data_IF_891115320589
#
_entry.id   IF_891115320589
#
_cell.length_a   1.000
_cell.length_b   1.000
_cell.length_c   1.000
_cell.angle_alpha   90.00
_cell.angle_beta   90.00
_cell.angle_gamma   90.00
#
_symmetry.space_group_name_H-M   'P 1'
#
loop_
_entity.id
_entity.type
_entity.pdbx_description
1 polymer ?
#
# COMPACT_ATOMS: atom_id res chain seq x y z
N UNK A 1 13.50 -17.11 -7.69
CA UNK A 1 12.90 -17.01 -6.79
C UNK A 1 11.18 -17.56 -7.45
N UNK A 2 10.41 -18.55 -7.05
CA UNK A 2 9.24 -19.48 -7.04
C UNK A 2 8.44 -19.57 -5.48
N UNK A 3 7.11 -19.38 -6.06
CA UNK A 3 5.70 -19.63 -4.65
C UNK A 3 4.63 -20.64 -5.20
N UNK A 4 3.87 -20.98 -4.51
CA UNK A 4 3.00 -21.92 -4.43
C UNK A 4 2.25 -21.12 -3.46
N UNK A 5 0.72 -21.05 -3.91
CA UNK A 5 -0.16 -20.63 -3.25
C UNK A 5 -2.08 -20.98 -4.10
N UNK A 6 -2.93 -21.22 -3.50
CA UNK A 6 -4.23 -21.63 -4.03
C UNK A 6 -4.89 -20.06 -4.62
N UNK A 7 -6.02 -20.92 -5.23
CA UNK A 7 -6.99 -20.31 -6.02
C UNK A 7 -8.07 -20.75 -6.87
N UNK A 8 -9.02 -20.31 -6.63
CA UNK A 8 -10.23 -21.43 -6.85
C UNK A 8 -10.03 -22.73 -6.82
N UNK A 9 -9.74 -23.60 -5.41
CA UNK A 9 -9.72 -24.79 -5.08
C UNK A 9 -8.41 -25.29 -6.17
N UNK A 10 -7.72 -24.83 -6.62
CA UNK A 10 -6.81 -25.33 -7.37
C UNK A 10 -4.85 -24.33 -6.56
N UNK A 11 -4.24 -24.95 -7.10
CA UNK A 11 -2.65 -24.78 -6.48
C UNK A 11 -1.97 -24.71 -7.47
N UNK A 12 -1.27 -22.88 -7.56
CA UNK A 12 -0.33 -22.76 -8.83
C UNK A 12 1.03 -22.57 -8.13
N UNK A 13 1.65 -22.95 -8.76
CA UNK A 13 3.09 -22.80 -8.69
C UNK A 13 3.61 -21.63 -9.89
N UNK A 14 4.57 -20.71 -9.35
CA UNK A 14 4.30 -19.01 -9.79
C UNK A 14 5.62 -18.94 -9.60
N UNK A 15 5.89 -17.61 -10.74
CA UNK A 15 7.65 -17.07 -10.33
C UNK A 15 7.33 -15.49 -10.49
N UNK A 16 7.75 -14.02 -10.18
CA UNK A 16 7.63 -12.75 -10.95
C UNK A 16 8.45 -12.59 -12.35
N UNK A 17 9.27 -13.69 -12.41
CA UNK A 17 10.14 -13.42 -13.57
C UNK A 17 9.99 -14.52 -14.89
N UNK A 18 9.21 -15.30 -14.12
CA UNK A 18 7.95 -16.77 -15.52
C UNK A 18 7.30 -16.02 -16.11
N UNK A 19 6.92 -16.59 -17.06
CA UNK A 19 6.03 -16.08 -18.46
C UNK A 19 4.34 -16.73 -18.05
N UNK A 20 4.58 -17.67 -17.12
CA UNK A 20 3.70 -18.65 -17.10
C UNK A 20 3.56 -19.20 -15.37
N UNK A 21 2.25 -19.54 -15.25
CA UNK A 21 1.68 -20.24 -14.11
C UNK A 21 1.67 -21.40 -14.39
N UNK A 22 1.79 -22.30 -13.40
CA UNK A 22 2.23 -24.11 -13.64
C UNK A 22 0.50 -24.17 -12.59
N UNK A 23 -0.22 -24.84 -13.40
CA UNK A 23 -1.44 -25.51 -11.86
C UNK A 23 -0.57 -27.28 -11.32
N UNK A 24 -1.10 -27.33 -10.47
CA UNK A 24 -0.69 -28.13 -9.84
C UNK A 24 -1.35 -29.27 -9.75
N UNK A 25 -2.21 -30.48 -10.78
CA UNK A 25 -3.32 -30.76 -10.49
C UNK A 25 -3.02 -32.20 -9.56
N UNK A 26 -1.72 -32.37 -9.19
CA UNK A 26 -1.76 -33.82 -8.02
C UNK A 26 -0.70 -33.15 -6.95
N UNK A 27 -1.07 -33.52 -5.91
CA UNK A 27 0.21 -33.38 -4.53
C UNK A 27 1.63 -33.60 -4.73
N UNK A 28 1.62 -34.47 -5.44
CA UNK A 28 3.39 -35.21 -5.66
C UNK A 28 4.15 -33.77 -6.54
N UNK A 29 3.23 -32.97 -7.02
CA UNK A 29 3.56 -31.61 -7.93
C UNK A 29 4.15 -31.00 -6.92
N UNK A 30 3.44 -30.49 -5.71
CA UNK A 30 3.80 -29.58 -4.44
C UNK A 30 5.53 -30.48 -3.45
N UNK A 31 5.04 -31.59 -3.52
CA UNK A 31 5.94 -32.34 -3.12
C UNK A 31 7.34 -32.17 -3.80
N UNK A 32 7.41 -32.16 -5.40
CA UNK A 32 8.69 -32.25 -5.94
C UNK A 32 9.06 -30.53 -5.92
N UNK A 33 8.33 -29.58 -5.85
CA UNK A 33 8.59 -28.27 -5.50
C UNK A 33 9.09 -27.99 -3.89
N UNK A 34 8.41 -28.64 -3.07
CA UNK A 34 9.61 -28.85 -1.55
C UNK A 34 10.72 -29.60 -1.83
N UNK A 35 11.20 -30.81 -2.30
CA UNK A 35 12.27 -31.34 -2.34
C UNK A 35 13.33 -30.03 -3.19
N UNK A 36 13.06 -29.83 -4.78
CA UNK A 36 13.83 -28.93 -5.31
C UNK A 36 14.11 -27.30 -4.72
N UNK A 37 13.67 -26.96 -3.35
CA UNK A 37 13.62 -25.91 -2.58
C UNK A 37 14.93 -26.19 -1.64
N UNK A 38 15.29 -27.58 -1.87
CA UNK A 38 16.27 -28.26 -0.60
C UNK A 38 17.42 -29.01 -1.59
N UNK A 39 17.19 -28.34 -3.13
CA UNK A 39 18.60 -29.00 -3.99
C UNK A 39 18.66 -30.66 -4.07
N UNK A 40 17.42 -30.99 -4.36
CA UNK A 40 17.25 -32.29 -4.50
C UNK A 40 17.53 -32.90 -6.37
N UNK A 41 18.33 -34.12 -6.17
CA UNK A 41 18.39 -34.68 -7.64
C UNK A 41 17.28 -35.33 -7.98
N UNK A 42 17.27 -35.65 -9.96
CA UNK A 42 15.85 -36.11 -10.18
C UNK A 42 16.02 -37.55 -9.30
N UNK A 43 16.71 -38.27 -9.64
CA UNK A 43 17.05 -39.31 -8.40
C UNK A 43 16.07 -39.68 -7.13
N UNK A 44 16.71 -38.66 -6.34
CA UNK A 44 16.01 -38.56 -4.64
C UNK A 44 14.96 -38.46 -4.83
N UNK A 45 14.29 -37.08 -6.21
CA UNK A 45 12.57 -37.15 -6.39
C UNK A 45 12.16 -38.47 -5.90
N UNK A 46 12.64 -39.54 -6.99
CA UNK A 46 11.69 -40.98 -7.55
C UNK A 46 12.23 -41.58 -6.22
N UNK A 47 13.29 -41.41 -5.31
CA UNK A 47 13.30 -42.35 -4.07
C UNK A 47 12.07 -41.91 -2.90
N UNK A 48 11.81 -40.24 -3.22
CA UNK A 48 11.08 -39.93 -1.75
C UNK A 48 9.81 -40.25 -2.07
N UNK A 49 9.27 -39.71 -3.28
CA UNK A 49 7.88 -39.40 -3.92
C UNK A 49 7.57 -40.77 -4.20
N UNK A 50 6.22 -41.42 -3.77
CA UNK A 50 5.82 -42.92 -4.22
C UNK A 50 4.78 -42.06 -5.70
N UNK A 51 5.03 -43.36 -6.39
CA UNK A 51 4.10 -43.37 -7.78
C UNK A 51 4.62 -42.21 -8.87
N UNK A 52 6.05 -41.50 -8.86
CA UNK A 52 6.51 -40.78 -9.86
C UNK A 52 7.38 -42.28 -10.61
N UNK A 53 7.25 -41.68 -12.40
CA UNK A 53 8.17 -42.45 -13.28
C UNK A 53 9.59 -41.49 -13.22
N UNK A 54 10.10 -41.80 -14.00
CA UNK A 54 11.23 -41.59 -14.48
C UNK A 54 10.88 -40.02 -15.47
N UNK A 55 10.38 -41.04 -16.50
CA UNK A 55 9.74 -39.59 -17.56
C UNK A 55 9.00 -38.56 -17.03
N UNK A 56 8.19 -38.99 -16.03
CA UNK A 56 7.09 -37.83 -15.48
C UNK A 56 7.94 -37.13 -14.92
N UNK A 57 8.88 -37.28 -13.88
CA UNK A 57 10.04 -36.05 -13.39
C UNK A 57 11.03 -35.57 -14.21
N UNK A 58 11.34 -36.21 -15.28
CA UNK A 58 12.15 -35.87 -16.28
C UNK A 58 11.41 -34.78 -16.81
N UNK A 59 10.05 -34.90 -17.38
CA UNK A 59 9.02 -34.14 -18.07
C UNK A 59 8.79 -32.72 -17.31
N UNK A 60 8.25 -33.19 -16.42
CA UNK A 60 8.04 -32.10 -15.02
C UNK A 60 9.41 -30.80 -15.03
N UNK A 61 10.62 -31.35 -14.83
CA UNK A 61 11.86 -30.74 -13.84
C UNK A 61 11.85 -29.71 -15.57
N UNK A 62 12.23 -30.81 -16.58
CA UNK A 62 12.05 -30.22 -17.71
C UNK A 62 11.01 -28.85 -18.76
N UNK A 63 9.51 -29.05 -18.08
CA UNK A 63 8.92 -27.70 -17.97
C UNK A 63 9.65 -26.38 -17.36
N UNK A 64 9.58 -26.96 -15.98
CA UNK A 64 9.93 -25.70 -15.17
C UNK A 64 11.23 -25.08 -15.29
N UNK A 65 12.02 -25.70 -15.79
CA UNK A 65 13.21 -25.30 -16.22
C UNK A 65 13.46 -24.28 -17.89
N UNK A 66 12.13 -24.39 -18.59
CA UNK A 66 11.83 -24.03 -19.60
C UNK A 66 11.27 -22.98 -19.68
N UNK A 67 10.83 -22.70 -18.50
CA UNK A 67 9.76 -21.88 -18.18
C UNK A 67 10.67 -20.35 -16.84
N UNK A 68 11.72 -21.01 -16.38
CA UNK A 68 12.50 -20.44 -16.09
C UNK A 68 12.36 -20.65 -14.20
N UNK A 69 11.46 -21.30 -13.94
CA UNK A 69 11.10 -21.88 -12.54
C UNK A 69 12.30 -21.82 -11.47
N UNK A 70 13.41 -23.46 -12.16
CA UNK A 70 14.15 -23.80 -11.52
C UNK A 70 15.70 -23.58 -12.40
N UNK A 71 17.10 -23.61 -11.66
CA UNK A 71 17.93 -23.54 -12.16
C UNK A 71 18.92 -24.50 -11.81
N UNK A 72 19.77 -25.85 -12.60
CA UNK A 72 20.34 -26.27 -12.35
C UNK A 72 21.92 -25.75 -11.04
N UNK A 73 21.81 -26.32 -9.89
CA UNK A 73 22.86 -26.12 -9.03
C UNK A 73 24.01 -26.14 -10.05
N UNK A 74 24.65 -25.16 -9.89
CA UNK A 74 26.59 -25.06 -10.36
C UNK A 74 27.12 -25.36 -8.73
N UNK A 75 28.08 -25.78 -9.10
CA UNK A 75 29.28 -27.10 -7.57
C UNK A 75 29.63 -25.88 -7.35
N UNK A 76 29.77 -24.38 -6.94
CA UNK A 76 30.26 -23.06 -5.92
C UNK A 76 29.47 -23.27 -4.70
N UNK A 77 29.27 -24.17 -3.84
CA UNK A 77 28.42 -24.01 -3.12
C UNK A 77 29.02 -23.50 -1.78
N UNK A 78 30.61 -22.95 -2.02
CA UNK A 78 31.72 -22.56 -1.18
C UNK A 78 31.43 -20.77 -0.58
N UNK A 79 29.79 -20.14 -1.24
CA UNK A 79 29.90 -19.11 -0.53
C UNK A 79 28.57 -19.03 0.04
N UNK A 80 28.01 -18.07 1.41
CA UNK A 80 26.70 -18.01 1.52
C UNK A 80 25.39 -17.73 0.54
N UNK A 81 25.67 -17.05 -0.43
CA UNK A 81 25.60 -16.59 -1.49
C UNK A 81 25.29 -17.27 -3.20
N UNK A 82 25.27 -18.45 -2.87
CA UNK A 82 25.04 -18.76 -4.35
C UNK A 82 23.82 -19.22 -4.83
N UNK A 83 23.48 -18.33 -4.93
CA UNK A 83 22.02 -18.31 -6.06
C UNK A 83 22.03 -18.75 -7.21
N UNK A 84 21.97 -20.07 -7.86
CA UNK A 84 22.00 -20.20 -8.64
C UNK A 84 21.75 -19.53 -10.31
N UNK A 85 22.60 -19.10 -10.69
CA UNK A 85 22.81 -17.88 -12.16
C UNK A 85 22.03 -16.74 -11.88
N UNK A 86 21.43 -16.00 -10.69
CA UNK A 86 20.39 -14.88 -10.59
C UNK A 86 21.42 -13.86 -10.73
N UNK A 87 20.83 -13.23 -11.96
CA UNK A 87 21.84 -11.50 -12.35
C UNK A 87 21.90 -10.97 -10.94
N UNK A 88 22.85 -10.10 -11.29
CA UNK A 88 23.19 -9.28 -10.07
C UNK A 88 22.17 -8.10 -9.87
N UNK A 89 21.28 -7.83 -11.05
CA UNK A 89 20.16 -7.19 -11.21
C UNK A 89 18.90 -7.91 -9.83
N UNK A 90 18.82 -9.33 -10.09
CA UNK A 90 17.83 -10.07 -9.56
C UNK A 90 17.78 -10.16 -7.92
N UNK A 91 19.30 -10.03 -7.83
CA UNK A 91 19.88 -10.03 -6.61
C UNK A 91 19.89 -9.32 -5.90
N UNK A 92 19.32 -8.21 -6.30
CA UNK A 92 18.93 -6.83 -5.07
C UNK A 92 17.53 -6.49 -4.72
N UNK A 93 16.34 -7.48 -5.30
CA UNK A 93 14.95 -7.63 -5.42
C UNK A 93 15.13 -8.52 -4.17
N UNK A 94 13.88 -7.96 -2.74
CA UNK A 94 13.38 -9.06 -1.70
C UNK A 94 12.19 -9.92 -2.60
N UNK A 95 12.00 -11.05 -2.38
CA UNK A 95 10.52 -11.78 -2.96
C UNK A 95 9.52 -10.75 -3.15
N UNK A 96 8.92 -10.20 -2.02
CA UNK A 96 7.98 -9.17 -2.35
C UNK A 96 7.52 -8.16 -2.71
N UNK A 97 8.55 -7.95 -2.95
CA UNK A 97 9.08 -6.58 -3.78
C UNK A 97 9.07 -6.84 -5.22
N UNK A 98 9.47 -7.80 -5.67
CA UNK A 98 9.66 -8.21 -6.58
C UNK A 98 7.96 -8.41 -7.26
N UNK A 99 7.40 -9.40 -6.76
CA UNK A 99 5.98 -9.83 -6.71
C UNK A 99 5.16 -8.57 -6.98
N UNK A 100 5.08 -7.85 -6.15
CA UNK A 100 4.25 -6.44 -5.81
C UNK A 100 4.59 -5.45 -7.57
N UNK A 101 5.72 -5.59 -7.61
CA UNK A 101 6.32 -4.98 -8.86
C UNK A 101 5.98 -5.51 -10.17
N UNK A 102 5.96 -6.99 -10.48
CA UNK A 102 5.47 -7.52 -11.43
C UNK A 102 3.81 -7.48 -11.43
N UNK A 103 3.15 -7.96 -10.20
CA UNK A 103 1.64 -7.82 -9.96
C UNK A 103 0.62 -6.37 -10.04
N UNK A 104 1.21 -5.26 -9.96
CA UNK A 104 1.16 -4.10 -10.08
C UNK A 104 0.98 -3.18 -10.98
N UNK A 105 1.99 -3.71 -12.00
CA UNK A 105 2.05 -2.99 -13.81
C UNK A 105 1.02 -3.76 -14.97
N UNK A 106 0.71 -2.75 -15.12
CA UNK A 106 -0.11 -3.53 -16.77
C UNK A 106 0.79 -4.12 -17.53
N UNK A 107 0.76 -4.87 -18.69
CA UNK A 107 1.79 -6.10 -19.57
C UNK A 107 2.55 -6.63 -18.31
N UNK A 108 2.71 -6.90 -17.60
CA UNK A 108 3.05 -7.80 -16.83
C UNK A 108 2.82 -8.57 -15.67
N UNK A 109 1.17 -8.20 -15.79
CA UNK A 109 0.18 -9.42 -15.07
C UNK A 109 -1.00 -9.61 -16.23
N UNK A 110 -1.51 -11.07 -16.05
CA UNK A 110 -2.89 -11.03 -16.66
C UNK A 110 -3.90 -10.34 -15.58
N UNK A 111 -3.96 -10.27 -14.58
CA UNK A 111 -4.33 -9.81 -13.85
C UNK A 111 -5.26 -8.37 -14.23
N UNK A 112 -6.82 -8.25 -13.95
CA UNK A 112 -7.18 -6.65 -14.47
C UNK A 112 -6.59 -5.66 -13.67
N UNK A 113 -5.96 -4.46 -13.74
CA UNK A 113 -5.55 -3.06 -13.36
C UNK A 113 -6.34 -2.23 -13.60
N UNK A 114 -6.84 -1.20 -12.31
CA UNK A 114 -6.89 0.06 -12.71
C UNK A 114 -8.47 -0.12 -11.97
N UNK A 115 -9.65 0.51 -12.20
CA UNK A 115 -11.09 0.87 -11.75
C UNK A 115 -12.06 -0.79 -12.59
N UNK A 116 -11.79 -1.82 -11.89
CA UNK A 116 -12.15 -3.09 -11.88
C UNK A 116 -13.52 -3.29 -11.29
N UNK A 117 -14.37 -2.61 -10.71
CA UNK A 117 -15.66 -2.44 -10.16
C UNK A 117 -16.15 -4.06 -9.40
N UNK A 118 -15.00 -4.63 -8.80
CA UNK A 118 -15.40 -6.41 -9.14
C UNK A 118 -16.33 -6.93 -8.08
N UNK A 119 -16.25 -5.84 -7.17
CA UNK A 119 -17.75 -6.19 -6.44
C UNK A 119 -19.16 -5.07 -6.67
N UNK A 120 -19.05 -4.25 -7.68
CA UNK A 120 -20.55 -3.71 -7.59
C UNK A 120 -22.04 -4.38 -7.94
N UNK A 121 -22.66 -4.13 -6.99
CA UNK A 121 -23.67 -4.38 -7.19
C UNK A 121 -23.91 -6.09 -6.00
N UNK A 122 -22.96 -6.48 -5.69
CA UNK A 122 -22.88 -7.50 -4.47
C UNK A 122 -22.07 -6.68 -3.15
N UNK A 123 -21.10 -5.59 -2.84
CA UNK A 123 -21.30 -5.22 -1.31
C UNK A 123 -20.88 -3.46 -1.76
N UNK A 124 -21.86 -3.41 -0.83
CA UNK A 124 -22.08 -1.33 -0.67
C UNK A 124 -20.69 -0.49 -0.16
N UNK A 125 -20.43 0.61 -0.85
CA UNK A 125 -19.37 1.29 -0.69
C UNK A 125 -19.61 1.22 0.06
N UNK A 126 -18.36 1.73 1.25
CA UNK A 126 -18.05 2.53 2.18
C UNK A 126 -18.31 3.85 2.31
N UNK A 127 -18.65 4.50 3.37
CA UNK A 127 -18.79 6.09 3.09
C UNK A 127 -17.49 6.52 3.26
N UNK A 128 -17.85 7.69 2.73
CA UNK A 128 -16.56 8.84 2.72
C UNK A 128 -15.86 9.30 3.67
N UNK A 129 -16.64 8.56 4.72
CA UNK A 129 -16.24 9.44 5.90
C UNK A 129 -16.07 7.91 6.98
N UNK A 130 -15.15 7.61 7.75
CA UNK A 130 -15.54 6.01 8.27
C UNK A 130 -16.42 6.26 9.87
N UNK A 131 -17.35 5.53 9.85
CA UNK A 131 -17.88 6.20 10.83
C UNK A 131 -17.02 6.16 12.68
N UNK A 132 -17.42 7.11 13.69
CA UNK A 132 -16.75 7.14 14.46
C UNK A 132 -17.63 6.35 16.16
N UNK A 133 -17.51 5.84 17.02
CA UNK A 133 -18.14 5.79 18.06
C UNK A 133 -18.35 6.80 18.46
N UNK A 134 -19.86 7.37 18.97
CA UNK A 134 -20.52 8.59 20.03
C UNK A 134 -19.76 8.90 21.13
N UNK A 135 -18.82 7.96 21.76
CA UNK A 135 -18.45 7.61 22.95
C UNK A 135 -17.17 8.79 22.84
N UNK A 136 -16.76 8.99 21.44
CA UNK A 136 -15.01 9.40 21.95
C UNK A 136 -15.66 10.87 22.06
N UNK A 137 -14.32 11.75 22.66
CA UNK A 137 -13.88 12.99 22.32
C UNK A 137 -13.96 13.94 21.45
N UNK A 138 -14.97 14.51 21.19
CA UNK A 138 -14.22 15.96 20.26
C UNK A 138 -14.16 17.18 20.43
N UNK A 139 -12.50 17.05 19.78
CA UNK A 139 -11.75 18.58 19.94
C UNK A 139 -12.16 19.06 18.97
N UNK A 140 -12.64 20.38 18.58
CA UNK A 140 -12.63 21.33 17.47
C UNK A 140 -11.21 22.07 17.43
N UNK A 141 -10.79 21.86 16.14
CA UNK A 141 -9.44 22.83 15.72
C UNK A 141 -9.76 24.23 15.68
N UNK A 142 -9.23 24.96 15.68
CA UNK A 142 -8.80 26.77 15.33
C UNK A 142 -9.36 26.57 13.65
N UNK A 143 -9.77 27.05 13.35
CA UNK A 143 -9.75 27.72 11.74
C UNK A 143 -8.75 28.10 11.47
N UNK A 144 -7.75 28.43 10.04
CA UNK A 144 -7.17 30.10 10.03
C UNK A 144 -7.98 31.02 9.66
N UNK A 145 -7.32 32.24 9.93
CA UNK A 145 -8.12 33.41 9.41
C UNK A 145 -8.99 33.44 8.09
N UNK A 146 -9.90 34.00 8.68
CA UNK A 146 -10.91 34.41 6.98
C UNK A 146 -10.38 34.63 6.35
N UNK A 147 -9.73 35.66 6.25
CA UNK A 147 -8.71 36.17 4.84
C UNK A 147 -7.97 35.39 4.21
N UNK A 148 -7.32 34.30 4.94
CA UNK A 148 -6.44 33.37 4.79
C UNK A 148 -7.17 32.37 3.75
N UNK A 149 -8.71 32.07 4.80
CA UNK A 149 -9.29 31.18 3.77
C UNK A 149 -9.81 31.70 2.31
N UNK A 150 -10.21 32.79 2.16
CA UNK A 150 -10.96 33.64 0.85
C UNK A 150 -9.71 33.41 0.17
N UNK A 151 -8.50 34.02 0.16
CA UNK A 151 -6.94 33.84 -0.55
C UNK A 151 -7.18 32.46 -1.04
N UNK A 152 -7.54 31.63 0.20
CA UNK A 152 -7.21 30.37 -0.73
C UNK A 152 -8.23 29.78 -1.97
N UNK A 153 -9.27 30.19 -1.02
CA UNK A 153 -10.29 29.68 -2.74
C UNK A 153 -10.32 30.68 -3.58
N UNK A 154 -9.82 31.83 -3.82
CA UNK A 154 -9.26 32.41 -5.40
C UNK A 154 -8.38 32.29 -5.51
N UNK A 155 -7.38 30.90 -5.07
CA UNK A 155 -6.25 31.01 -5.06
C UNK A 155 -4.98 32.10 -5.53
N UNK A 156 -5.32 33.16 -4.34
CA UNK A 156 -4.30 34.15 -4.45
C UNK A 156 -3.63 33.56 -3.24
N UNK A 157 -2.51 34.16 -3.10
CA UNK A 157 -1.39 33.85 -1.78
C UNK A 157 -1.51 34.69 -1.02
N UNK A 158 -1.84 34.34 0.29
CA UNK A 158 -2.21 34.98 1.55
C UNK A 158 -1.01 36.09 2.14
N UNK A 159 -1.16 37.03 2.44
CA UNK A 159 0.43 38.03 2.84
C UNK A 159 1.24 36.95 3.63
N UNK A 160 0.82 35.97 4.28
CA UNK A 160 2.39 35.27 4.92
C UNK A 160 2.39 34.20 4.35
N UNK A 161 1.81 34.08 3.02
CA UNK A 161 1.63 32.72 2.49
C UNK A 161 3.37 32.91 1.41
N UNK A 162 4.09 31.64 1.91
CA UNK A 162 5.14 32.02 0.67
C UNK A 162 4.74 31.02 -0.75
N UNK A 163 5.53 31.61 -1.57
CA UNK A 163 5.45 31.05 -2.66
C UNK A 163 5.74 29.68 -3.18
N UNK A 164 4.93 29.22 -3.90
CA UNK A 164 5.52 27.63 -4.57
C UNK A 164 7.18 27.29 -4.62
N UNK A 165 7.34 28.15 -5.31
CA UNK A 165 8.96 27.92 -5.80
C UNK A 165 10.10 27.80 -4.59
N UNK A 166 9.57 29.22 -3.69
CA UNK A 166 9.78 29.06 -1.99
C UNK A 166 10.18 28.53 -1.35
N UNK A 167 8.45 27.44 -1.44
CA UNK A 167 8.21 26.08 -0.34
C UNK A 167 8.96 25.04 -0.81
N UNK A 168 8.91 24.47 -2.29
CA UNK A 168 9.96 23.81 -2.92
C UNK A 168 11.77 23.98 -2.66
N UNK A 169 12.20 24.99 -2.71
CA UNK A 169 13.76 25.57 -2.65
C UNK A 169 13.79 25.56 -1.01
N UNK A 170 13.15 25.50 -0.31
CA UNK A 170 13.53 26.08 0.93
C UNK A 170 12.89 24.13 1.64
N UNK A 171 12.37 23.42 1.15
CA UNK A 171 12.13 22.42 2.05
C UNK A 171 13.18 21.23 2.00
N UNK A 172 12.85 21.07 3.58
CA UNK A 172 14.32 19.96 4.49
C UNK A 172 13.08 19.21 5.61
N UNK A 173 13.80 18.31 5.83
CA UNK A 173 13.60 17.34 6.57
C UNK A 173 14.03 17.32 8.20
N UNK A 174 13.18 18.32 8.60
CA UNK A 174 13.37 18.60 10.19
C UNK A 174 13.11 17.62 11.01
N UNK A 175 13.86 17.62 11.93
CA UNK A 175 14.08 16.05 13.08
C UNK A 175 14.87 16.63 14.22
N UNK A 176 15.85 17.67 14.23
CA UNK A 176 15.68 17.92 15.90
C UNK A 176 14.29 19.46 16.51
N UNK A 177 13.89 19.05 17.76
CA UNK A 177 12.94 20.71 17.56
C UNK A 177 12.99 20.75 18.99
N UNK A 178 12.42 22.05 18.99
CA UNK A 178 12.45 23.02 20.42
C UNK A 178 11.72 22.67 21.31
N UNK A 179 11.68 21.68 22.16
CA UNK A 179 10.93 21.35 23.34
C UNK A 179 10.82 22.32 23.99
N UNK A 180 11.67 23.85 23.81
CA UNK A 180 10.52 25.10 24.98
C UNK A 180 9.91 25.70 23.86
N UNK A 181 9.16 25.46 22.73
CA UNK A 181 8.58 25.82 21.65
C UNK A 181 7.26 24.97 21.48
N UNK A 182 6.57 24.24 21.77
CA UNK A 182 5.58 23.48 21.46
C UNK A 182 4.98 23.94 20.33
N UNK A 183 4.19 22.83 18.93
CA UNK A 183 3.17 23.54 18.43
C UNK A 183 2.21 23.43 19.24
N UNK A 184 1.41 24.65 18.88
CA UNK A 184 -0.09 25.01 19.04
C UNK A 184 -1.05 24.46 18.91
N UNK A 185 -2.31 24.03 19.28
CA UNK A 185 -3.42 23.51 18.89
C UNK A 185 -3.69 24.34 17.37
N UNK A 186 -3.72 25.83 17.80
CA UNK A 186 -3.91 26.73 16.02
C UNK A 186 -3.04 25.88 14.78
N UNK A 187 -2.02 26.28 15.63
CA UNK A 187 -1.19 25.69 14.06
C UNK A 187 -1.46 24.27 13.79
N UNK A 188 -1.68 23.09 14.38
CA UNK A 188 -2.08 22.44 14.01
C UNK A 188 -3.72 22.12 13.27
N UNK A 189 -3.78 23.02 13.59
CA UNK A 189 -5.70 23.52 13.17
C UNK A 189 -5.40 24.16 11.84
N UNK A 190 -4.12 24.62 11.95
CA UNK A 190 -4.24 25.68 10.53
C UNK A 190 -3.50 24.40 9.35
N UNK A 191 -2.34 23.64 9.59
CA UNK A 191 -1.87 22.24 9.13
C UNK A 191 -3.32 21.70 8.71
N UNK A 192 -3.80 21.13 9.40
CA UNK A 192 -4.78 19.68 8.65
C UNK A 192 -5.72 20.70 8.09
N UNK A 193 -6.01 21.80 8.11
CA UNK A 193 -7.11 22.47 7.29
C UNK A 193 -6.44 22.71 5.77
N UNK A 194 -5.52 23.03 5.62
CA UNK A 194 -4.68 23.45 4.09
C UNK A 194 -4.28 21.78 3.51
N UNK A 195 -3.81 21.32 4.19
CA UNK A 195 -3.69 19.85 3.47
C UNK A 195 -4.31 19.03 3.46
N UNK A 196 -5.36 18.96 4.64
CA UNK A 196 -5.99 17.02 4.79
C UNK A 196 -7.73 17.64 4.35
N UNK A 197 -8.35 18.53 4.48
CA UNK A 197 -9.77 19.32 5.19
C UNK A 197 -10.63 18.80 3.50
N UNK A 198 -11.59 18.17 4.17
CA UNK A 198 -12.90 18.19 2.81
C UNK A 198 -12.97 19.17 2.68
N UNK A 199 -13.09 19.34 1.30
CA UNK A 199 -13.52 20.41 0.38
C UNK A 199 -15.17 20.35 0.03
N UNK A 200 -15.21 19.29 -0.80
CA UNK A 200 -16.66 19.01 -1.07
C UNK A 200 -16.52 17.29 -1.02
N UNK A 201 -18.25 17.04 -0.94
CA UNK A 201 -18.36 15.36 -1.10
C UNK A 201 -19.30 15.55 -2.42
N UNK A 202 -19.13 14.55 -3.06
CA UNK A 202 -20.08 14.75 -4.26
C UNK A 202 -20.06 13.13 -4.98
N UNK A 203 -21.09 13.00 -5.79
CA UNK A 203 -21.25 11.60 -5.90
C UNK A 203 -21.03 10.96 -7.31
N UNK A 204 -20.30 9.98 -7.24
CA UNK A 204 -19.65 9.54 -8.70
C UNK A 204 -20.01 8.34 -9.03
N UNK A 205 -20.84 8.00 -10.06
CA UNK A 205 -21.94 6.69 -10.50
C UNK A 205 -22.73 6.11 -9.49
N UNK A 206 -22.16 5.32 -8.29
CA UNK A 206 -23.40 4.91 -7.44
C UNK A 206 -22.47 4.84 -6.13
N UNK A 207 -21.17 5.73 -6.22
CA UNK A 207 -20.51 5.81 -4.45
C UNK A 207 -20.42 7.79 -4.31
N UNK A 208 -20.36 7.64 -3.02
CA UNK A 208 -20.01 9.00 -2.75
C UNK A 208 -18.55 9.45 -2.98
N UNK A 209 -17.94 9.99 -3.30
CA UNK A 209 -16.43 10.62 -3.42
C UNK A 209 -16.30 11.50 -2.82
N UNK A 210 -15.19 12.25 -2.57
CA UNK A 210 -14.79 13.71 -1.94
C UNK A 210 -13.72 14.27 -2.89
N UNK A 211 -13.61 16.01 -2.67
CA UNK A 211 -13.01 16.42 -3.36
C UNK A 211 -12.11 17.26 -1.88
N UNK A 212 -10.54 16.89 -1.80
CA UNK A 212 -9.29 17.25 -0.70
C UNK A 212 -8.34 17.73 -1.42
N UNK A 213 -7.22 18.84 -0.18
CA UNK A 213 -6.07 19.40 -1.29
C UNK A 213 -5.26 18.62 -2.21
N UNK A 214 -5.18 17.55 -1.37
CA UNK A 214 -4.34 16.34 -2.42
C UNK A 214 -4.97 15.83 -3.31
N UNK A 215 -4.64 15.27 -4.66
CA UNK A 215 -5.46 13.81 -5.25
C UNK A 215 -5.47 12.99 -4.69
N UNK A 216 -6.55 12.12 -5.29
CA UNK A 216 -6.49 10.98 -4.36
C UNK A 216 -7.08 9.50 -5.82
N UNK A 217 -6.29 8.45 -5.92
CA UNK A 217 -6.94 8.09 -7.28
C UNK A 217 -8.32 7.86 -6.73
N UNK A 218 -9.05 7.73 -8.02
CA UNK A 218 -10.89 7.80 -8.23
C UNK A 218 -10.88 8.93 -7.07
N UNK A 219 -10.48 9.82 -6.55
CA UNK A 219 -11.23 10.15 -5.87
C UNK A 219 -12.10 9.42 -4.06
N UNK A 220 -11.80 8.35 -4.43
CA UNK A 220 -11.94 7.50 -3.17
C UNK A 220 -11.35 8.26 -1.88
N UNK A 221 -10.71 8.43 -1.83
CA UNK A 221 -9.63 8.99 -0.32
C UNK A 221 -10.02 8.00 0.86
N UNK A 222 -9.19 6.99 0.11
CA UNK A 222 -9.05 5.68 1.56
C UNK A 222 -8.07 5.89 2.86
N UNK A 223 -7.19 6.51 2.70
CA UNK A 223 -6.14 7.65 3.88
C UNK A 223 -7.10 8.27 4.96
N UNK A 224 -7.04 7.68 6.31
CA UNK A 224 -6.85 8.14 7.20
C UNK A 224 -6.16 8.88 8.33
N UNK A 225 -5.98 10.43 8.59
CA UNK A 225 -4.94 10.81 9.96
C UNK A 225 -5.43 10.53 11.36
N UNK A 226 -4.07 9.48 11.70
CA UNK A 226 -4.14 9.76 13.20
C UNK A 226 -2.89 10.42 13.62
N UNK A 227 -3.33 11.25 14.87
CA UNK A 227 -1.92 12.15 15.34
C UNK A 227 -1.92 11.74 16.78
N UNK A 228 -0.99 10.97 16.91
CA UNK A 228 0.26 10.73 18.22
C UNK A 228 0.71 12.09 19.15
N UNK A 229 0.02 12.63 20.10
CA UNK A 229 -0.13 13.85 20.55
C UNK A 229 1.58 13.57 21.95
N UNK A 230 2.54 13.65 21.71
CA UNK A 230 3.27 14.04 22.78
C UNK A 230 3.58 15.85 23.62
N UNK A 231 3.69 16.67 22.70
CA UNK A 231 3.51 18.00 22.88
C UNK A 231 2.99 18.89 21.63
N UNK A 232 2.36 19.57 22.72
CA UNK A 232 0.65 20.32 21.78
C UNK A 232 0.25 21.44 22.85
N UNK A 233 0.81 22.74 22.93
CA UNK A 233 -0.24 23.80 23.57
C UNK A 233 -1.43 23.35 23.15
N UNK A 234 -2.05 23.08 24.21
CA UNK A 234 -3.70 23.07 23.92
C UNK A 234 -4.48 21.50 23.79
N UNK A 235 -3.30 20.52 23.51
CA UNK A 235 -3.99 19.09 24.03
C UNK A 235 -3.03 18.12 24.70
N UNK A 236 -3.53 17.67 25.26
CA UNK A 236 -2.99 16.64 26.47
C UNK A 236 -2.08 15.51 25.97
N UNK A 237 -1.10 15.23 26.73
CA UNK A 237 -0.43 14.43 26.50
C UNK A 237 -0.35 12.88 26.74
N UNK A 238 -0.27 12.14 25.18
CA UNK A 238 -0.85 10.74 25.36
C UNK A 238 -1.81 10.77 24.50
N UNK A 239 -2.82 11.52 24.34
CA UNK A 239 -3.52 11.46 23.28
C UNK A 239 -3.59 10.78 21.92
N UNK A 240 -4.00 9.64 21.78
CA UNK A 240 -4.11 9.17 20.49
C UNK A 240 -5.25 9.68 19.53
N UNK A 241 -5.13 10.44 18.69
CA UNK A 241 -6.11 11.38 18.00
C UNK A 241 -6.53 11.37 16.72
N UNK A 242 -7.56 10.82 16.43
CA UNK A 242 -7.95 10.91 14.91
C UNK A 242 -8.62 11.95 14.12
N UNK A 243 -8.13 12.44 13.40
CA UNK A 243 -8.20 13.80 12.77
C UNK A 243 -9.01 13.48 11.55
N UNK A 244 -10.62 14.27 11.51
CA UNK A 244 -11.70 14.45 10.62
C UNK A 244 -12.17 15.50 10.10
N UNK A 245 -11.97 15.81 8.96
CA UNK A 245 -12.50 17.46 8.36
C UNK A 245 -13.75 16.93 8.00
N UNK A 246 -14.99 17.11 9.29
CA UNK A 246 -16.09 17.23 8.89
C UNK A 246 -16.58 18.70 8.18
N UNK A 247 -17.06 18.17 6.72
CA UNK A 247 -18.27 20.17 6.60
C UNK A 247 -18.97 18.94 6.94
N UNK A 248 -20.10 19.87 7.82
CA UNK A 248 -21.46 19.24 7.66
C UNK A 248 -21.84 20.23 6.20
N UNK A 249 -22.69 19.57 5.82
CA UNK A 249 -23.39 20.25 4.43
C UNK A 249 -24.48 21.00 4.50
N UNK A 250 -23.99 21.89 4.31
CA UNK A 250 -24.24 23.42 4.24
C UNK A 250 -24.00 24.74 4.95
N UNK A 251 -24.18 25.52 3.47
CA UNK A 251 -23.32 26.74 3.46
C UNK A 251 -23.21 27.61 4.77
N UNK A 252 -22.19 27.53 5.47
CA UNK A 252 -21.50 28.48 6.69
C UNK A 252 -20.41 27.77 7.13
N UNK A 253 -19.33 28.14 7.23
CA UNK A 253 -18.10 27.90 7.84
C UNK A 253 -18.11 26.42 9.36
N UNK A 254 -17.63 25.66 8.48
CA UNK A 254 -17.50 23.95 9.89
C UNK A 254 -16.39 23.80 9.70
N UNK A 255 -15.68 23.76 11.43
CA UNK A 255 -14.23 23.29 11.05
C UNK A 255 -13.89 21.90 11.45
N UNK A 256 -12.36 21.78 11.48
CA UNK A 256 -11.73 20.52 11.71
C UNK A 256 -11.85 19.80 12.70
N UNK A 257 -12.53 18.83 13.24
CA UNK A 257 -13.02 18.24 14.51
C UNK A 257 -12.06 17.13 14.38
N UNK A 258 -11.27 16.71 15.89
CA UNK A 258 -10.24 15.50 15.96
C UNK A 258 -11.16 14.89 17.84
N UNK A 259 -10.51 14.14 17.08
CA UNK A 259 -11.39 12.72 18.00
C UNK A 259 -10.77 11.73 19.07
N UNK A 260 -10.54 12.21 20.21
CA UNK A 260 -9.99 11.23 21.88
C UNK A 260 -10.61 10.32 21.57
N UNK A 261 -9.25 9.34 21.47
CA UNK A 261 -9.98 7.66 22.18
C UNK A 261 -9.32 7.49 23.56
#
# INVERSE_FOLDING_TARGET
MAYCHATDQRMLLESPTAPAQIELGDWRGGAIATALAQGKTAQALLDQIPGLTPETVQGFLSLLLSIGLISPLTASLTAPESGAAESEALRQWEFHDLLFHTRSRQGRTSQTVGSTYRFRGEIEPLPVIKPQPDDWEKIALPLPDGAAIAAQASGEIAQHDLGFWDVLESRRSIRTYNAAVPLTLAQLGEFLYRSARLRQVFQMEKMDCSDRPSPGGGACYELELYIAVYQCEGLAQGSTTIVRNTIALGGCATGIRIWLS
#
